data_IF_168198561159
#
_entry.id   IF_168198561159
#
_cell.length_a   1.000
_cell.length_b   1.000
_cell.length_c   1.000
_cell.angle_alpha   90.00
_cell.angle_beta   90.00
_cell.angle_gamma   90.00
#
_symmetry.space_group_name_H-M   'P 1'
#
loop_
_entity.id
_entity.type
_entity.pdbx_description
1 polymer ?
#
# COMPACT_ATOMS: atom_id res chain seq x y z
N UNK A 1 -5.94 -11.00 -7.78
CA UNK A 1 -5.73 -9.47 -7.36
C UNK A 1 -7.03 -8.62 -6.19
N UNK A 2 -6.33 -8.90 -4.82
CA UNK A 2 -7.20 -8.16 -3.95
C UNK A 2 -7.33 -6.83 -3.97
N UNK A 3 -8.49 -6.26 -3.82
CA UNK A 3 -9.06 -5.18 -4.23
C UNK A 3 -9.00 -4.16 -3.17
N UNK A 4 -8.72 -4.24 -1.91
CA UNK A 4 -8.54 -3.65 -0.65
C UNK A 4 -6.90 -4.48 -0.05
N UNK A 5 -7.11 -3.28 1.16
CA UNK A 5 -5.48 -3.54 1.93
C UNK A 5 -6.05 -4.78 2.98
N UNK A 6 -7.24 -4.69 3.69
CA UNK A 6 -8.21 -6.18 4.27
C UNK A 6 -8.19 -7.17 3.52
N UNK A 7 -8.27 -7.18 2.45
CA UNK A 7 -7.97 -7.94 1.70
C UNK A 7 -6.55 -8.80 1.24
N UNK A 8 -5.63 -8.02 1.13
CA UNK A 8 -4.32 -7.94 1.00
C UNK A 8 -3.71 -8.90 2.08
N UNK A 9 -3.97 -8.11 3.50
CA UNK A 9 -3.50 -8.98 4.59
C UNK A 9 -3.83 -10.07 4.77
N UNK A 10 -5.47 -10.44 4.67
CA UNK A 10 -6.10 -11.38 4.92
C UNK A 10 -5.64 -12.59 4.18
N UNK A 11 -5.32 -12.23 2.71
CA UNK A 11 -4.53 -13.57 1.69
C UNK A 11 -3.13 -14.06 2.19
N UNK A 12 -2.42 -12.62 2.57
CA UNK A 12 -1.27 -12.96 3.11
C UNK A 12 -0.99 -13.82 4.42
N UNK A 13 -2.09 -13.39 5.63
CA UNK A 13 -2.01 -14.68 7.03
C UNK A 13 -2.98 -15.91 6.70
N UNK A 14 -3.88 -16.11 5.68
CA UNK A 14 -5.12 -17.25 5.24
C UNK A 14 -4.24 -18.22 6.31
N UNK A 15 -3.29 -18.85 5.76
CA UNK A 15 -2.49 -20.45 5.97
C UNK A 15 -2.68 -19.96 7.75
N UNK A 16 -1.72 -18.87 7.98
CA UNK A 16 -1.78 -18.82 10.35
C UNK A 16 -3.13 -18.24 11.04
N UNK A 17 -3.55 -17.88 10.02
CA UNK A 17 -5.28 -17.54 10.68
C UNK A 17 -6.30 -19.37 11.58
N UNK A 18 -5.07 -20.02 10.88
CA UNK A 18 -5.67 -21.55 11.21
C UNK A 18 -4.89 -22.02 12.27
N UNK A 19 -3.95 -21.69 13.12
CA UNK A 19 -3.11 -21.67 14.26
C UNK A 19 -3.51 -22.00 15.61
N UNK A 20 -3.42 -22.15 15.90
CA UNK A 20 -3.86 -21.60 17.70
C UNK A 20 -2.92 -20.26 18.08
N UNK A 21 -3.54 -19.54 18.40
CA UNK A 21 -3.58 -17.50 18.82
C UNK A 21 -1.87 -17.97 19.02
N UNK A 22 -0.71 -18.34 19.97
CA UNK A 22 0.15 -18.22 19.99
C UNK A 22 1.04 -18.58 18.97
N UNK A 23 0.88 -19.94 18.33
CA UNK A 23 1.48 -20.31 17.01
C UNK A 23 1.02 -19.05 16.07
N UNK A 24 -0.05 -18.83 15.77
CA UNK A 24 -0.25 -17.64 14.74
C UNK A 24 0.31 -16.37 14.96
N UNK A 25 0.87 -16.32 16.01
CA UNK A 25 1.78 -14.58 16.24
C UNK A 25 2.67 -14.85 15.74
N UNK A 26 3.62 -16.24 16.87
CA UNK A 26 4.85 -16.30 15.83
C UNK A 26 4.90 -16.58 14.67
N UNK A 27 4.04 -17.37 13.80
CA UNK A 27 4.23 -17.27 12.46
C UNK A 27 4.29 -15.84 11.92
N UNK A 28 3.29 -14.98 12.28
CA UNK A 28 3.25 -13.84 11.59
C UNK A 28 4.36 -13.15 11.98
N UNK A 29 5.03 -13.06 13.42
CA UNK A 29 6.36 -12.58 13.71
C UNK A 29 7.32 -12.63 12.84
N UNK A 30 7.36 -14.55 12.52
CA UNK A 30 8.62 -14.74 11.38
C UNK A 30 8.30 -13.89 10.06
N UNK A 31 7.19 -14.27 9.86
CA UNK A 31 7.01 -13.29 8.48
C UNK A 31 7.13 -12.11 7.96
N UNK A 32 6.96 -11.20 9.05
CA UNK A 32 7.07 -10.06 8.90
C UNK A 32 8.39 -9.84 8.98
N UNK A 33 9.55 -10.40 9.99
CA UNK A 33 10.74 -10.20 10.26
C UNK A 33 11.50 -10.86 8.70
N UNK A 34 10.89 -11.71 8.12
CA UNK A 34 11.27 -12.30 7.01
C UNK A 34 11.44 -10.94 5.85
N UNK A 35 10.28 -11.01 5.82
CA UNK A 35 9.98 -9.82 4.58
C UNK A 35 10.41 -8.29 4.82
N UNK A 36 10.77 -7.74 6.19
CA UNK A 36 11.31 -6.72 6.82
C UNK A 36 13.18 -7.05 6.08
N UNK A 37 13.30 -7.79 6.10
CA UNK A 37 14.80 -8.38 5.61
C UNK A 37 14.67 -8.49 4.34
N UNK A 38 14.19 -9.17 4.06
CA UNK A 38 14.11 -8.89 2.59
C UNK A 38 14.28 -7.69 1.77
N UNK A 39 12.83 -6.92 2.62
CA UNK A 39 13.32 -5.25 2.01
C UNK A 39 14.62 -4.68 2.39
N UNK A 40 14.99 -4.89 2.96
CA UNK A 40 16.20 -4.16 3.87
C UNK A 40 17.13 -4.34 2.43
N UNK A 41 17.35 -5.79 2.14
CA UNK A 41 18.41 -6.60 1.38
C UNK A 41 18.44 -6.02 -0.26
N UNK A 42 17.24 -5.73 -0.54
CA UNK A 42 16.69 -5.62 -1.63
C UNK A 42 16.75 -3.87 -1.83
N UNK A 43 16.67 -2.73 -1.34
CA UNK A 43 16.60 -1.72 -1.23
C UNK A 43 18.29 -1.35 -1.77
N UNK A 44 19.48 -2.30 -1.11
CA UNK A 44 20.96 -1.57 -1.03
C UNK A 44 21.22 -1.81 -2.60
N UNK A 45 20.55 -2.39 -3.03
CA UNK A 45 21.29 -2.59 -4.97
C UNK A 45 20.39 -0.96 -5.28
N UNK A 46 19.68 -0.73 -5.19
CA UNK A 46 18.44 0.54 -5.42
C UNK A 46 19.81 1.82 -5.88
N UNK A 47 19.75 2.11 -6.91
CA UNK A 47 20.43 3.34 -7.53
C UNK A 47 19.84 4.41 -8.12
N UNK A 48 18.48 4.20 -7.46
CA UNK A 48 17.46 4.98 -8.34
C UNK A 48 16.92 6.47 -6.84
N UNK A 49 16.40 7.56 -7.49
CA UNK A 49 15.77 8.32 -6.59
C UNK A 49 14.37 7.63 -6.10
N UNK A 50 13.73 7.40 -6.48
CA UNK A 50 12.70 6.65 -6.45
C UNK A 50 13.16 5.00 -6.09
N UNK A 51 11.60 4.79 -5.54
CA UNK A 51 11.74 3.20 -5.71
C UNK A 51 11.48 2.26 -6.79
N UNK A 52 12.49 1.54 -7.33
CA UNK A 52 11.99 1.13 -8.80
C UNK A 52 10.85 0.77 -9.62
N UNK A 53 9.45 0.41 -8.72
CA UNK A 53 8.52 -0.02 -8.99
C UNK A 53 7.72 1.74 -9.19
N UNK A 54 8.19 2.72 -8.94
CA UNK A 54 8.16 3.88 -8.98
C UNK A 54 8.65 4.83 -10.01
N UNK A 55 10.03 4.41 -10.25
CA UNK A 55 10.68 4.93 -11.40
C UNK A 55 9.99 4.45 -12.70
N UNK A 56 10.05 3.23 -12.86
CA UNK A 56 8.39 2.40 -14.00
C UNK A 56 7.42 3.19 -14.09
N UNK A 57 6.65 3.27 -12.92
CA UNK A 57 5.73 4.52 -13.19
C UNK A 57 5.60 5.59 -13.69
N UNK A 58 6.78 6.39 -12.76
CA UNK A 58 7.66 7.89 -13.58
C UNK A 58 7.76 7.80 -15.00
N UNK A 59 8.41 6.99 -15.88
CA UNK A 59 8.83 6.89 -16.76
C UNK A 59 7.36 6.81 -18.29
N UNK A 60 6.57 6.02 -17.46
CA UNK A 60 4.94 5.62 -18.19
C UNK A 60 4.16 6.96 -18.29
N UNK A 61 4.41 7.51 -17.19
CA UNK A 61 3.35 8.73 -17.28
C UNK A 61 4.36 10.30 -17.99
N UNK A 62 5.52 10.02 -17.80
CA UNK A 62 6.59 11.04 -18.74
C UNK A 62 6.28 10.57 -20.38
N UNK A 63 5.72 9.26 -20.48
CA UNK A 63 5.62 9.26 -22.26
C UNK A 63 3.60 9.75 -22.15
N UNK A 64 3.11 9.60 -21.40
CA UNK A 64 1.73 9.69 -21.81
C UNK A 64 1.76 11.15 -21.61
N UNK A 65 2.74 12.23 -20.91
CA UNK A 65 2.78 13.69 -20.55
C UNK A 65 3.04 13.93 -21.98
N UNK A 66 3.63 13.29 -22.76
CA UNK A 66 4.17 14.16 -24.33
C UNK A 66 2.88 14.44 -25.21
N UNK A 67 1.62 14.01 -25.11
CA UNK A 67 0.73 13.84 -26.16
C UNK A 67 -0.44 14.94 -25.37
N UNK A 68 0.22 15.89 -24.86
CA UNK A 68 -0.49 16.96 -24.02
C UNK A 68 0.22 18.42 -24.50
N UNK A 69 -0.81 19.39 -24.87
CA UNK A 69 -0.44 20.74 -24.92
C UNK A 69 -0.60 21.40 -23.53
N UNK A 70 0.14 22.59 -23.47
CA UNK A 70 0.76 23.09 -21.70
C UNK A 70 0.64 24.13 -22.72
N UNK A 71 -0.48 25.52 -22.00
CA UNK A 71 -0.01 26.17 -22.36
C UNK A 71 0.13 27.13 -20.33
N UNK A 72 1.03 28.36 -20.26
CA UNK A 72 1.30 28.76 -18.98
C UNK A 72 -0.09 29.93 -18.75
N UNK A 73 -0.40 29.88 -17.97
CA UNK A 73 -1.11 30.98 -17.31
C UNK A 73 -0.88 31.70 -15.73
N UNK A 74 0.09 31.49 -15.67
CA UNK A 74 1.12 32.15 -14.06
C UNK A 74 2.34 31.67 -13.91
N UNK A 75 3.09 31.61 -13.07
CA UNK A 75 4.54 31.71 -12.40
C UNK A 75 4.22 29.81 -12.34
N UNK A 76 2.96 29.52 -11.57
CA UNK A 76 3.04 28.07 -11.12
C UNK A 76 1.18 27.53 -11.77
N UNK A 77 0.59 28.45 -12.34
CA UNK A 77 -0.61 28.05 -12.92
C UNK A 77 -0.65 27.59 -14.54
N UNK A 78 -1.00 26.19 -15.04
CA UNK A 78 -0.89 26.13 -16.34
C UNK A 78 -1.99 25.70 -16.63
N UNK A 79 -3.17 25.43 -18.17
CA UNK A 79 -3.79 25.12 -18.59
C UNK A 79 -3.33 23.77 -19.33
N UNK A 80 -3.49 22.26 -19.10
CA UNK A 80 -3.43 21.52 -20.16
C UNK A 80 -4.77 20.97 -21.04
N UNK A 81 -4.11 21.16 -22.28
CA UNK A 81 -4.91 20.88 -23.09
C UNK A 81 -4.67 19.05 -23.70
N UNK A 82 -5.96 18.38 -23.62
CA UNK A 82 -5.60 16.52 -24.36
C UNK A 82 -6.75 16.65 -25.28
N UNK A 83 -6.87 15.30 -25.79
CA UNK A 83 -7.46 15.85 -27.40
C UNK A 83 -8.78 15.65 -26.97
N UNK A 84 -9.24 15.68 -26.03
CA UNK A 84 -10.67 15.07 -25.11
C UNK A 84 -11.14 16.38 -23.74
N UNK A 85 -9.71 16.64 -23.75
CA UNK A 85 -10.40 17.53 -22.14
C UNK A 85 -9.14 18.91 -21.71
N UNK A 86 -9.69 19.23 -21.08
CA UNK A 86 -8.74 20.25 -20.37
C UNK A 86 -9.01 20.28 -18.95
N UNK A 87 -6.92 20.75 -18.68
CA UNK A 87 -7.20 20.46 -16.87
C UNK A 87 -6.33 21.59 -16.65
N UNK A 88 -6.65 22.14 -15.22
CA UNK A 88 -5.96 23.22 -14.64
C UNK A 88 -4.80 22.62 -13.77
N UNK A 89 -3.95 23.32 -13.66
CA UNK A 89 -2.59 22.71 -12.98
C UNK A 89 -2.07 23.54 -12.44
N UNK A 90 -2.09 23.45 -10.85
CA UNK A 90 -1.00 23.96 -10.08
C UNK A 90 -0.01 23.78 -9.49
N UNK A 91 0.80 23.82 -9.59
CA UNK A 91 2.49 23.34 -9.29
C UNK A 91 3.09 23.67 -7.73
N UNK A 92 2.39 24.88 -6.97
CA UNK A 92 2.26 25.25 -6.34
C UNK A 92 1.59 24.51 -4.55
N UNK A 93 0.21 24.18 -5.10
CA UNK A 93 -0.45 23.57 -4.10
C UNK A 93 -0.49 21.75 -4.86
N UNK A 94 0.56 21.65 -5.36
CA UNK A 94 0.58 20.14 -6.01
C UNK A 94 -1.16 19.09 -6.73
N UNK A 95 -1.66 20.10 -7.28
CA UNK A 95 -2.70 20.23 -7.47
C UNK A 95 -3.42 20.16 -9.32
N UNK A 96 -4.19 18.98 -9.72
CA UNK A 96 -4.45 18.97 -10.86
C UNK A 96 -6.28 18.69 -10.93
N UNK A 97 -6.91 19.23 -11.63
CA UNK A 97 -8.46 19.20 -12.16
C UNK A 97 -8.62 17.85 -12.01
N UNK A 98 -7.79 16.62 -12.87
CA UNK A 98 -7.83 15.01 -12.81
C UNK A 98 -8.09 14.41 -11.63
N UNK A 99 -7.35 14.91 -10.43
CA UNK A 99 -7.43 14.52 -8.61
C UNK A 99 -6.87 13.58 -8.89
N UNK A 100 -5.65 12.82 -10.04
CA UNK A 100 -4.71 11.94 -9.77
C UNK A 100 -3.75 12.25 -9.00
N UNK A 101 -3.44 13.48 -9.25
CA UNK A 101 -2.17 14.08 -8.30
C UNK A 101 -2.58 14.22 -6.73
N UNK A 102 -3.69 14.61 -6.35
CA UNK A 102 -4.05 14.54 -4.82
C UNK A 102 -3.98 13.48 -4.26
N UNK A 103 -4.78 12.42 -5.06
CA UNK A 103 -4.83 11.01 -4.76
C UNK A 103 -4.12 9.89 -4.55
N UNK A 104 -3.27 10.23 -5.47
CA UNK A 104 -1.78 9.16 -6.04
C UNK A 104 -0.64 9.88 -5.09
N UNK A 105 -1.02 11.23 -4.45
CA UNK A 105 0.31 11.84 -3.82
C UNK A 105 1.44 11.57 -5.10
N UNK A 106 1.25 11.23 -6.72
CA UNK A 106 2.18 11.03 -7.56
C UNK A 106 1.64 12.40 -9.02
N UNK A 107 3.16 13.36 -9.40
CA UNK A 107 2.47 14.12 -10.48
C UNK A 107 1.52 13.40 -11.38
N UNK A 108 0.71 13.58 -11.64
CA UNK A 108 -0.05 12.81 -12.97
C UNK A 108 0.54 13.55 -14.32
N UNK A 109 -0.03 12.96 -15.19
CA UNK A 109 0.96 13.19 -16.99
C UNK A 109 0.39 14.77 -17.06
N UNK A 110 -0.51 15.57 -16.92
CA UNK A 110 -1.00 16.95 -16.61
C UNK A 110 0.47 17.70 -16.21
N UNK A 111 0.42 16.88 -15.00
CA UNK A 111 1.07 17.82 -14.14
C UNK A 111 2.92 17.93 -14.71
N UNK A 112 3.42 16.48 -14.92
CA UNK A 112 4.18 16.36 -15.60
C UNK A 112 5.24 16.67 -16.82
N UNK A 113 3.76 17.21 -17.75
CA UNK A 113 3.82 18.18 -19.14
C UNK A 113 3.82 19.78 -18.19
N UNK A 114 3.09 20.36 -17.26
CA UNK A 114 3.47 21.78 -16.72
C UNK A 114 4.69 21.40 -15.91
N UNK A 115 5.36 20.77 -15.25
CA UNK A 115 6.44 20.75 -14.65
C UNK A 115 7.60 21.29 -15.93
N UNK A 116 7.94 20.02 -17.03
CA UNK A 116 8.56 20.44 -17.87
C UNK A 116 8.43 21.56 -18.21
N UNK A 117 7.38 22.08 -19.10
CA UNK A 117 7.50 23.69 -19.52
C UNK A 117 7.79 25.04 -18.63
N UNK A 118 7.43 23.96 -16.78
CA UNK A 118 8.34 25.33 -16.26
C UNK A 118 9.65 25.07 -16.28
N UNK A 119 10.14 24.17 -16.85
CA UNK A 119 11.80 23.70 -16.53
C UNK A 119 12.39 23.23 -15.19
N UNK A 120 11.74 22.61 -14.22
CA UNK A 120 11.72 22.18 -12.79
C UNK A 120 11.99 20.51 -13.27
N UNK A 121 12.60 20.04 -12.08
CA UNK A 121 12.62 18.64 -12.08
C UNK A 121 11.91 18.00 -11.32
N UNK A 122 10.83 17.07 -11.68
CA UNK A 122 9.69 16.21 -11.82
C UNK A 122 10.36 15.73 -9.97
N UNK A 123 11.13 15.32 -9.62
CA UNK A 123 11.11 14.13 -8.35
C UNK A 123 11.48 15.47 -7.21
N UNK A 124 11.48 17.28 -7.67
CA UNK A 124 11.04 18.06 -6.57
C UNK A 124 9.59 18.04 -6.09
N UNK A 125 8.66 17.21 -6.99
CA UNK A 125 6.96 17.33 -6.86
C UNK A 125 6.83 16.12 -6.33
N UNK A 126 7.53 14.94 -6.30
CA UNK A 126 7.35 13.72 -5.70
C UNK A 126 7.25 13.38 -3.95
N UNK A 127 5.93 12.86 -3.70
CA UNK A 127 6.30 13.17 -2.08
C UNK A 127 7.26 12.12 -1.66
N UNK A 128 7.83 12.14 -0.24
CA UNK A 128 8.88 11.70 -0.15
C UNK A 128 8.88 10.34 0.19
N UNK A 129 7.47 9.94 0.48
CA UNK A 129 7.14 8.03 0.83
C UNK A 129 7.21 7.28 -0.38
N UNK A 130 8.00 7.84 -1.71
CA UNK A 130 8.26 7.37 -2.99
C UNK A 130 9.38 7.30 -3.27
N UNK A 131 10.41 7.64 -2.50
CA UNK A 131 11.92 7.73 -2.11
C UNK A 131 12.51 6.50 -2.03
N UNK A 132 13.81 6.30 -2.66
CA UNK A 132 14.42 5.15 -2.22
C UNK A 132 14.82 5.10 -0.63
N UNK A 133 15.13 6.69 -0.43
CA UNK A 133 15.93 6.72 0.74
C UNK A 133 15.04 6.54 1.99
N UNK A 134 13.56 6.74 1.84
CA UNK A 134 12.69 6.38 2.84
C UNK A 134 12.33 5.38 2.84
N UNK A 135 11.88 4.40 1.65
CA UNK A 135 11.96 3.07 1.54
C UNK A 135 13.25 2.12 2.77
N UNK A 136 14.36 2.62 2.34
CA UNK A 136 15.67 1.97 2.96
C UNK A 136 15.51 2.41 4.68
N UNK A 137 15.11 3.73 5.02
CA UNK A 137 15.22 4.59 5.92
C UNK A 137 13.69 3.54 6.91
N UNK A 138 12.66 3.03 6.25
CA UNK A 138 11.79 2.41 6.66
C UNK A 138 12.05 0.66 7.54
N UNK A 139 13.01 0.39 6.84
CA UNK A 139 13.47 -1.32 6.75
C UNK A 139 14.95 -1.00 7.18
N UNK A 140 15.44 0.02 8.14
CA UNK A 140 16.57 0.22 8.64
C UNK A 140 16.91 -0.76 9.85
N UNK A 141 16.03 -1.03 10.64
CA UNK A 141 16.11 -1.93 11.83
C UNK A 141 15.01 -2.96 11.07
N UNK A 142 15.72 -3.91 12.14
CA UNK A 142 15.21 -5.29 11.91
C UNK A 142 14.28 -5.66 12.84
N UNK A 143 13.20 -6.13 12.91
CA UNK A 143 12.84 -7.04 13.74
C UNK A 143 13.36 -7.86 14.60
N UNK A 144 13.46 -7.68 16.04
CA UNK A 144 13.81 -8.51 17.08
C UNK A 144 13.32 -9.67 16.72
N UNK A 145 14.20 -10.79 17.22
CA UNK A 145 13.95 -12.04 17.43
C UNK A 145 13.40 -12.02 18.65
N UNK A 146 12.15 -13.10 18.67
CA UNK A 146 11.51 -13.22 20.38
C UNK A 146 12.21 -14.65 20.40
N UNK A 147 12.75 -14.84 21.45
CA UNK A 147 12.92 -15.78 22.57
C UNK A 147 12.25 -16.66 23.06
N UNK A 148 11.13 -17.89 23.07
CA UNK A 148 10.61 -18.61 23.34
C UNK A 148 10.92 -19.18 25.06
N UNK A 149 12.10 -19.13 25.32
CA UNK A 149 13.03 -19.20 26.50
C UNK A 149 12.88 -18.04 27.47
N UNK A 150 12.73 -16.73 26.77
CA UNK A 150 12.73 -15.22 28.02
C UNK A 150 11.25 -15.43 27.80
N UNK A 151 10.65 -16.22 29.02
CA UNK A 151 9.87 -15.92 29.36
C UNK A 151 9.58 -14.88 31.21
N UNK A 152 9.27 -13.97 30.30
CA UNK A 152 8.91 -12.76 32.05
C UNK A 152 8.96 -13.25 33.06
N UNK A 153 10.11 -13.49 33.89
CA UNK A 153 9.83 -14.27 35.30
C UNK A 153 9.21 -13.66 36.53
N UNK A 154 8.05 -12.24 35.75
CA UNK A 154 7.57 -11.40 36.94
C UNK A 154 5.79 -11.80 36.20
N UNK A 155 5.52 -13.21 36.17
CA UNK A 155 4.32 -13.39 36.07
C UNK A 155 4.09 -13.66 37.58
N UNK A 156 3.18 -12.75 38.25
CA UNK A 156 2.76 -12.99 39.32
C UNK A 156 1.69 -14.25 39.44
N UNK A 157 2.30 -14.92 40.11
CA UNK A 157 0.81 -16.35 40.48
C UNK A 157 -0.01 -16.33 40.51
N UNK A 158 -0.54 -14.48 40.98
CA UNK A 158 -2.16 -14.56 42.06
C UNK A 158 -3.11 -14.11 41.03
N UNK A 159 -2.38 -14.17 39.70
CA UNK A 159 -3.78 -13.68 38.56
C UNK A 159 -4.76 -15.07 38.26
N UNK A 160 -5.43 -15.61 38.95
CA UNK A 160 -6.25 -16.32 38.15
C UNK A 160 -7.53 -16.01 37.15
N UNK A 161 -7.43 -16.57 36.24
CA UNK A 161 -7.83 -15.80 34.78
C UNK A 161 -9.01 -16.83 34.22
N UNK A 162 -10.12 -16.53 35.12
CA UNK A 162 -11.12 -17.09 34.94
C UNK A 162 -11.64 -16.98 33.82
N UNK A 163 -12.51 -17.94 32.52
CA UNK A 163 -12.63 -17.83 31.16
C UNK A 163 -13.77 -16.80 31.29
N UNK A 164 -13.92 -16.25 30.51
CA UNK A 164 -15.06 -15.16 30.25
C UNK A 164 -16.01 -16.04 30.30
N UNK A 165 -17.43 -15.61 31.10
CA UNK A 165 -18.46 -15.78 31.02
C UNK A 165 -19.73 -15.80 29.54
N UNK A 166 -19.02 -16.61 29.16
CA UNK A 166 -20.03 -16.94 27.62
C UNK A 166 -20.47 -18.18 27.72
N UNK A 167 -21.78 -17.82 28.02
CA UNK A 167 -23.18 -18.87 27.47
C UNK A 167 -23.09 -18.94 26.34
N UNK A 168 -22.81 -20.43 26.06
CA UNK A 168 -23.15 -20.58 24.23
C UNK A 168 -24.59 -20.34 24.09
N UNK A 169 -24.42 -19.47 23.06
CA UNK A 169 -25.81 -19.02 22.54
C UNK A 169 -26.43 -20.55 22.04
N UNK A 170 -27.76 -21.14 22.43
CA UNK A 170 -28.41 -22.07 22.46
C UNK A 170 -28.63 -22.40 20.72
N UNK A 171 -28.16 -23.06 20.62
CA UNK A 171 -27.89 -23.66 18.75
C UNK A 171 -26.40 -23.79 18.39
N UNK A 172 -26.63 -24.75 17.08
CA UNK A 172 -25.26 -25.41 16.45
C UNK A 172 -25.12 -24.40 15.83
N UNK A 173 -23.76 -24.36 16.22
CA UNK A 173 -22.55 -23.35 15.69
C UNK A 173 -22.58 -23.21 14.42
N UNK A 174 -22.97 -22.16 13.30
CA UNK A 174 -23.04 -22.26 11.76
C UNK A 174 -21.58 -22.60 11.23
N UNK A 175 -21.65 -23.69 10.09
CA UNK A 175 -20.43 -23.89 9.82
C UNK A 175 -19.84 -22.81 8.53
N UNK A 176 -20.94 -21.93 8.47
CA UNK A 176 -21.22 -21.39 7.12
C UNK A 176 -20.82 -19.59 7.67
N UNK A 177 -19.66 -18.82 7.16
CA UNK A 177 -19.96 -17.58 7.21
C UNK A 177 -21.08 -16.66 6.71
N UNK A 178 -21.47 -15.38 7.66
CA UNK A 178 -22.21 -14.36 6.43
C UNK A 178 -21.81 -13.71 5.85
N UNK A 179 -21.95 -13.69 4.41
CA UNK A 179 -21.60 -12.39 3.77
C UNK A 179 -22.31 -11.42 4.33
N UNK A 180 -21.34 -10.59 3.78
CA UNK A 180 -21.85 -8.91 3.95
C UNK A 180 -22.31 -8.29 2.83
N UNK A 181 -22.87 -7.63 3.47
CA UNK A 181 -23.98 -7.02 2.19
C UNK A 181 -23.51 -6.43 0.99
N UNK A 182 -21.92 -6.25 0.74
CA UNK A 182 -21.80 -6.18 -0.75
C UNK A 182 -20.55 -6.88 -1.29
N UNK A 183 -20.99 -8.62 -1.03
CA UNK A 183 -20.35 -9.66 -1.41
C UNK A 183 -20.66 -9.86 -2.86
N UNK A 184 -20.46 -9.95 -4.21
CA UNK A 184 -20.67 -10.18 -5.23
C UNK A 184 -20.53 -11.42 -5.31
N UNK A 185 -21.64 -12.17 -6.11
CA UNK A 185 -21.35 -13.60 -6.36
C UNK A 185 -20.77 -13.84 -7.56
N UNK A 186 -20.06 -14.19 -8.25
CA UNK A 186 -19.32 -14.93 -9.21
C UNK A 186 -19.89 -16.19 -9.86
N UNK A 187 -21.22 -16.32 -10.35
CA UNK A 187 -22.02 -17.98 -10.66
C UNK A 187 -20.70 -18.39 -12.07
N UNK A 188 -19.77 -19.03 -12.30
CA UNK A 188 -19.29 -19.33 -13.24
C UNK A 188 -20.50 -20.61 -13.87
N UNK A 189 -20.54 -20.21 -15.16
CA UNK A 189 -21.59 -21.00 -16.02
C UNK A 189 -20.44 -22.39 -16.28
N UNK A 190 -21.27 -23.11 -16.10
CA UNK A 190 -20.68 -24.92 -16.15
C UNK A 190 -20.93 -24.92 -17.57
N UNK A 191 -20.06 -24.80 -18.62
CA UNK A 191 -20.08 -25.39 -19.43
C UNK A 191 -20.45 -27.01 -19.76
N UNK A 192 -21.69 -27.56 -20.19
CA UNK A 192 -21.89 -28.35 -20.34
C UNK A 192 -21.60 -29.40 -21.73
N UNK A 193 -20.91 -30.44 -21.29
CA UNK A 193 -20.90 -31.38 -22.61
C UNK A 193 -21.60 -31.96 -23.41
#
# INVERSE_FOLDING_TARGET
MCSSLGECFNSWIDKECHLPITAMLDEIHMKMMKMASDRRMECKNWKTILCPTMEVKLAEKIEEARSVTVARSDKHVFQVVTEKHEYRVDLLSRYCTCNNWGIDGFPCRHAIASIYCKGDSVYSYIEVAFLATSFSNTYSHGITAISRNEICSDVSDEVEILPPDLKRALGRPRVKRIESTGAMRYTAHKYRK
#
